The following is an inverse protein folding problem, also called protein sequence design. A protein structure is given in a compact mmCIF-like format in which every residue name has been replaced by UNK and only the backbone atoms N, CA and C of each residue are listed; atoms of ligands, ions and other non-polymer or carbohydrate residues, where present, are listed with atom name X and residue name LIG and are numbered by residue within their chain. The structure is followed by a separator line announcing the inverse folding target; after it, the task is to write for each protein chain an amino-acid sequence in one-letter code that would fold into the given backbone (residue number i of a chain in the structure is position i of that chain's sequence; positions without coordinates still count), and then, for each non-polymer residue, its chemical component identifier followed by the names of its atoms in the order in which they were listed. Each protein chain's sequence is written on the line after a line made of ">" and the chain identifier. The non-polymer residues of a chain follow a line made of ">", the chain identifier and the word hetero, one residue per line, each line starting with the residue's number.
data_IF_382447792312
#
_entry.id   IF_382447792312
#
_cell.length_a   1.000
_cell.length_b   1.000
_cell.length_c   1.000
_cell.angle_alpha   90.00
_cell.angle_beta   90.00
_cell.angle_gamma   90.00
#
_symmetry.space_group_name_H-M   'P 1'
#
loop_
_entity.id
_entity.type
_entity.pdbx_description
1 polymer ?
#
# COMPACT_ATOMS: atom_id res chain seq x y z
N UNK A 1 -1.13 -8.10 -18.15
CA UNK A 1 -3.07 -8.45 -17.85
C UNK A 1 -3.02 -9.45 -19.29
N UNK A 2 -3.19 -8.43 -19.99
CA UNK A 2 -3.72 -8.60 -21.71
C UNK A 2 -2.38 -10.08 -22.06
N UNK A 3 -1.50 -10.71 -22.11
CA UNK A 3 -0.49 -11.32 -22.00
C UNK A 3 -0.94 -12.64 -20.77
N UNK A 4 -2.02 -12.67 -20.12
CA UNK A 4 -2.75 -14.15 -19.41
C UNK A 4 -1.75 -14.25 -18.05
N UNK A 5 -1.38 -12.93 -17.64
CA UNK A 5 0.02 -13.21 -16.74
C UNK A 5 -0.44 -12.51 -15.59
N UNK A 6 -0.75 -13.03 -14.36
CA UNK A 6 -0.91 -11.73 -12.98
C UNK A 6 0.37 -10.84 -12.60
N UNK A 7 0.10 -10.06 -11.97
CA UNK A 7 0.92 -8.41 -12.52
C UNK A 7 0.90 -8.17 -10.53
N UNK A 8 2.14 -7.92 -9.98
CA UNK A 8 2.59 -7.10 -9.04
C UNK A 8 2.81 -5.74 -9.41
N UNK A 9 2.40 -4.61 -8.90
CA UNK A 9 2.49 -3.52 -9.20
C UNK A 9 3.68 -2.86 -8.12
N UNK A 10 4.30 -2.01 -8.28
CA UNK A 10 5.41 -1.21 -7.61
C UNK A 10 4.49 0.26 -7.30
N UNK A 11 4.81 1.10 -5.91
CA UNK A 11 3.45 2.44 -5.50
C UNK A 11 4.72 3.53 -6.64
N UNK A 12 3.59 4.06 -7.33
CA UNK A 12 2.38 4.43 -6.81
C UNK A 12 1.83 3.06 -7.80
N UNK A 13 0.59 2.66 -7.61
CA UNK A 13 -0.15 1.42 -8.25
C UNK A 13 -0.73 1.96 -9.85
N UNK A 14 -1.35 3.52 -9.91
CA UNK A 14 -1.69 3.90 -11.33
C UNK A 14 -1.44 4.95 -10.73
N UNK A 15 -1.72 6.04 -11.76
CA UNK A 15 -1.62 7.55 -12.22
C UNK A 15 -2.81 8.19 -11.51
N UNK A 16 -4.01 7.30 -11.97
CA UNK A 16 -5.67 7.50 -11.55
C UNK A 16 -6.06 6.68 -10.90
N UNK A 17 -6.87 6.67 -10.31
CA UNK A 17 -8.20 6.30 -9.91
C UNK A 17 -8.75 5.44 -11.08
N UNK A 18 -9.05 6.05 -12.04
CA UNK A 18 -9.73 5.53 -13.90
C UNK A 18 -9.13 4.26 -14.34
N UNK A 19 -7.66 4.42 -14.11
CA UNK A 19 -6.56 3.83 -14.73
C UNK A 19 -6.60 2.31 -13.59
N UNK A 20 -6.98 2.50 -12.82
CA UNK A 20 -6.61 1.65 -11.15
C UNK A 20 -8.51 0.64 -11.74
N UNK A 21 -9.10 1.26 -11.87
CA UNK A 21 -10.36 0.60 -12.15
C UNK A 21 -10.23 -0.32 -12.80
N UNK A 22 -9.76 -0.19 -14.26
CA UNK A 22 -9.54 -0.76 -15.70
C UNK A 22 -8.69 -1.67 -15.21
N UNK A 23 -7.63 -1.37 -14.85
CA UNK A 23 -7.10 -2.41 -14.71
C UNK A 23 -7.32 -4.02 -13.69
N UNK A 24 -8.19 -3.12 -12.62
CA UNK A 24 -9.00 -4.60 -12.05
C UNK A 24 -9.98 -5.51 -12.72
N UNK A 25 -10.71 -4.61 -13.51
CA UNK A 25 -12.09 -4.97 -14.29
C UNK A 25 -11.35 -6.14 -15.48
N UNK A 26 -10.05 -5.86 -15.78
CA UNK A 26 -9.44 -6.58 -17.17
C UNK A 26 -8.62 -7.66 -16.03
N UNK A 27 -8.20 -7.43 -15.25
CA UNK A 27 -7.60 -8.85 -14.37
C UNK A 27 -9.00 -9.39 -14.12
N UNK A 28 -10.23 -9.17 -13.45
CA UNK A 28 -11.39 -9.86 -13.36
C UNK A 28 -11.83 -10.55 -14.45
N UNK A 29 -11.82 -10.19 -15.37
CA UNK A 29 -12.24 -10.61 -16.75
C UNK A 29 -11.93 -11.75 -17.56
N UNK A 30 -10.50 -11.76 -17.25
CA UNK A 30 -9.09 -12.35 -17.39
C UNK A 30 -8.82 -13.74 -16.72
N UNK A 31 -9.38 -13.81 -15.28
CA UNK A 31 -9.38 -14.63 -14.29
C UNK A 31 -8.05 -14.31 -13.77
N UNK A 32 -7.49 -13.39 -13.68
CA UNK A 32 -5.75 -12.86 -13.42
C UNK A 32 -6.46 -11.94 -11.77
N UNK A 33 -4.94 -11.92 -11.33
CA UNK A 33 -4.74 -11.03 -9.95
C UNK A 33 -3.72 -10.11 -10.96
N UNK A 34 -4.65 -8.92 -10.20
CA UNK A 34 -3.56 -7.43 -10.07
C UNK A 34 -3.42 -7.02 -8.74
N UNK A 35 -2.34 -6.56 -8.01
CA UNK A 35 -2.79 -6.10 -6.96
C UNK A 35 -1.19 -5.25 -6.90
N UNK A 36 -0.91 -3.99 -5.69
CA UNK A 36 -0.30 -3.14 -5.79
C UNK A 36 0.96 -3.98 -4.75
N UNK A 37 2.45 -3.57 -4.48
CA UNK A 37 3.68 -4.17 -3.52
C UNK A 37 3.36 -3.63 -2.41
N UNK A 38 2.41 -3.65 -1.33
CA UNK A 38 1.96 -2.99 -0.34
C UNK A 38 2.92 -3.77 0.99
N UNK A 39 4.07 -3.57 0.52
CA UNK A 39 4.87 -4.38 1.82
C UNK A 39 5.07 -3.80 3.04
N UNK A 40 4.79 -2.92 3.54
CA UNK A 40 4.67 -2.36 4.83
C UNK A 40 3.38 -2.59 5.75
N UNK A 41 2.67 -3.71 5.29
CA UNK A 41 1.96 -3.91 5.70
C UNK A 41 2.44 -5.55 6.72
N UNK A 42 3.28 -5.78 6.33
CA UNK A 42 4.41 -6.45 6.86
C UNK A 42 5.68 -6.16 7.81
N UNK A 43 5.34 -4.33 8.63
CA UNK A 43 6.29 -4.25 8.64
C UNK A 43 6.25 -4.17 10.37
N UNK A 44 7.43 -4.96 11.42
CA UNK A 44 7.67 -5.13 12.51
C UNK A 44 6.56 -4.42 13.33
N UNK A 45 6.65 -3.29 13.31
CA UNK A 45 6.17 -2.04 14.01
C UNK A 45 4.46 -2.04 13.93
N UNK A 46 3.95 -2.17 12.42
CA UNK A 46 2.77 -2.63 12.02
C UNK A 46 1.85 -3.66 12.53
N UNK A 47 2.93 -4.97 12.38
CA UNK A 47 2.38 -6.03 12.54
C UNK A 47 2.08 -5.85 14.55
N UNK A 48 3.08 -5.41 15.06
CA UNK A 48 2.95 -5.29 16.48
C UNK A 48 1.88 -4.52 17.49
N UNK A 49 1.43 -3.40 16.64
CA UNK A 49 0.27 -2.41 16.43
C UNK A 49 -1.02 -3.16 16.02
N UNK A 50 -0.88 -4.01 15.19
CA UNK A 50 -2.70 -4.79 14.55
C UNK A 50 -2.94 -5.94 15.70
N UNK A 51 -1.28 -6.52 16.03
CA UNK A 51 -1.39 -7.74 17.28
C UNK A 51 -1.98 -7.07 18.42
N UNK A 52 -1.63 -5.99 18.96
CA UNK A 52 -1.89 -5.04 20.38
C UNK A 52 -3.63 -4.79 19.80
N UNK A 53 -3.93 -4.19 19.11
CA UNK A 53 -5.54 -4.17 18.92
C UNK A 53 -5.83 -5.54 18.88
N UNK A 54 -5.85 -6.38 18.09
CA UNK A 54 -6.72 -7.97 17.43
C UNK A 54 -6.56 -8.15 19.12
N UNK A 55 -5.75 -7.93 20.55
CA UNK A 55 -5.63 -8.77 21.44
C UNK A 55 -6.77 -8.11 22.23
N UNK A 56 -7.91 -7.51 21.74
CA UNK A 56 -8.71 -7.05 22.54
C UNK A 56 -8.58 -6.51 24.10
N UNK A 57 -6.95 -6.08 24.37
CA UNK A 57 -7.01 -5.59 26.10
C UNK A 57 -7.09 -3.86 26.06
N UNK A 58 -7.31 -3.73 24.69
CA UNK A 58 -7.53 -1.98 24.44
C UNK A 58 -8.95 -1.77 24.71
N UNK A 59 -9.34 -2.47 24.72
CA UNK A 59 -11.47 -2.32 25.12
C UNK A 59 -11.57 -1.81 23.28
N UNK A 60 -12.66 -0.84 22.96
CA UNK A 60 -12.77 0.05 22.00
C UNK A 60 -12.04 1.02 21.75
N UNK A 61 -11.46 0.56 20.54
CA UNK A 61 -10.63 1.96 19.73
C UNK A 61 -10.95 2.68 19.77
N UNK A 62 -10.67 4.17 20.07
CA UNK A 62 -11.30 5.74 19.83
C UNK A 62 -10.31 6.05 19.06
N UNK A 63 -9.02 5.51 19.18
CA UNK A 63 -8.09 6.96 18.45
C UNK A 63 -6.57 6.06 18.07
N UNK A 64 -6.17 6.03 16.88
CA UNK A 64 -4.85 5.43 16.70
C UNK A 64 -3.92 6.76 15.67
N UNK A 65 -2.79 6.73 16.04
CA UNK A 65 -1.72 7.78 15.37
C UNK A 65 -0.31 7.03 14.84
N UNK A 66 -0.14 7.57 14.20
CA UNK A 66 0.66 7.26 13.01
C UNK A 66 1.95 8.11 12.29
N UNK A 67 3.00 7.92 12.68
CA UNK A 67 4.30 8.76 12.04
C UNK A 67 5.34 8.37 11.13
N UNK A 68 5.50 9.06 10.39
CA UNK A 68 6.81 8.94 8.68
C UNK A 68 7.29 10.34 9.08
N UNK A 69 7.84 10.46 10.03
CA UNK A 69 8.64 11.95 10.04
C UNK A 69 10.14 11.36 9.48
N UNK A 70 10.70 12.54 8.95
CA UNK A 70 11.91 12.77 8.38
C UNK A 70 12.48 14.37 8.39
N UNK A 71 13.82 14.79 8.96
CA UNK A 71 14.21 15.92 9.00
C UNK A 71 15.45 15.82 8.07
N UNK A 72 14.82 16.31 6.44
CA UNK A 72 15.56 16.59 5.46
C UNK A 72 15.06 18.10 4.62
N UNK A 73 16.19 18.72 5.64
CA UNK A 73 16.13 20.34 4.75
C UNK A 73 16.67 20.59 3.58
N UNK A 74 17.17 19.97 2.75
CA UNK A 74 17.61 20.23 1.59
C UNK A 74 17.03 19.23 0.44
N UNK A 75 16.45 18.25 0.95
CA UNK A 75 15.52 17.31 -0.17
C UNK A 75 15.31 17.60 -1.43
N UNK A 76 15.19 17.59 -2.13
CA UNK A 76 14.89 17.25 -3.59
C UNK A 76 13.48 16.79 -3.69
N UNK A 77 12.50 17.68 -3.49
CA UNK A 77 11.10 16.49 -3.81
C UNK A 77 11.04 16.48 -4.97
N UNK A 78 11.36 15.19 -5.79
CA UNK A 78 10.54 14.38 -7.08
C UNK A 78 9.30 13.96 -6.48
N UNK A 79 8.41 14.27 -6.68
CA UNK A 79 7.12 13.82 -6.44
C UNK A 79 7.15 11.97 -7.68
N UNK A 80 7.01 11.10 -6.87
CA UNK A 80 6.95 9.93 -7.83
C UNK A 80 8.16 9.34 -7.55
N UNK A 81 9.18 9.58 -7.59
CA UNK A 81 10.26 8.60 -7.89
C UNK A 81 10.62 7.79 -6.19
N UNK A 82 11.36 6.93 -6.03
CA UNK A 82 11.51 6.53 -4.80
C UNK A 82 12.93 7.22 -4.28
N UNK A 83 12.43 8.12 -2.46
CA UNK A 83 13.13 8.31 -2.23
C UNK A 83 13.95 7.38 -1.51
N UNK A 84 15.29 6.74 -1.54
CA UNK A 84 16.13 5.79 -1.02
C UNK A 84 16.66 6.75 0.27
#
# INVERSE_FOLDING_TARGET
>A
LEAGKNVLVEKPFTPTLAEAKVLFELAQSKGLTVTPYQNRRFDSCFLTAKKAIESGKLGEIVEVESHFDYYRPEAETKPGLPQD
#
